data_IF_638767964121
#
_entry.id   IF_638767964121
#
_cell.length_a   1.000
_cell.length_b   1.000
_cell.length_c   1.000
_cell.angle_alpha   90.00
_cell.angle_beta   90.00
_cell.angle_gamma   90.00
#
_symmetry.space_group_name_H-M   'P 1'
#
loop_
_entity.id
_entity.type
_entity.pdbx_description
1 polymer ?
#
# COMPACT_ATOMS: atom_id res chain seq x y z
N UNK A 1 -38.92 12.38 44.77
CA UNK A 1 -38.30 11.56 46.04
C UNK A 1 -37.03 11.07 46.21
N UNK A 2 -36.03 11.36 46.96
CA UNK A 2 -35.48 12.92 48.03
C UNK A 2 -34.02 12.90 47.91
N UNK A 3 -33.47 13.67 47.59
CA UNK A 3 -32.89 14.71 48.47
C UNK A 3 -31.58 14.00 49.30
N UNK A 4 -30.45 14.93 49.23
CA UNK A 4 -29.70 15.00 50.32
C UNK A 4 -29.02 14.38 51.27
N UNK A 5 -27.66 14.13 50.82
CA UNK A 5 -26.56 14.23 52.17
C UNK A 5 -25.31 15.10 50.68
N UNK A 6 -24.49 15.70 50.82
CA UNK A 6 -24.42 16.82 51.93
C UNK A 6 -23.55 16.08 52.91
N UNK A 7 -22.12 16.27 53.22
CA UNK A 7 -21.14 17.45 52.93
C UNK A 7 -19.88 16.87 53.60
N UNK A 8 -19.05 17.44 53.75
CA UNK A 8 -17.54 17.51 53.81
C UNK A 8 -16.65 17.00 52.73
N UNK A 9 -15.39 17.58 51.80
CA UNK A 9 -14.63 19.07 52.55
C UNK A 9 -14.16 19.80 51.88
N UNK A 10 -14.53 20.70 51.91
CA UNK A 10 -14.08 21.87 51.57
C UNK A 10 -14.03 22.68 52.83
N UNK A 11 -12.75 22.82 53.15
CA UNK A 11 -11.83 23.37 54.17
C UNK A 11 -11.09 24.59 53.73
N UNK A 12 -11.55 25.74 53.71
CA UNK A 12 -11.28 26.52 53.79
C UNK A 12 -10.69 27.82 55.31
N UNK A 13 -9.62 28.20 55.69
CA UNK A 13 -9.93 28.64 57.44
C UNK A 13 -10.39 30.17 56.73
N UNK A 14 -11.05 30.70 57.69
CA UNK A 14 -11.12 32.08 57.92
C UNK A 14 -11.59 32.57 59.17
N UNK A 15 -10.44 33.13 60.16
CA UNK A 15 -11.16 34.10 61.35
C UNK A 15 -9.59 34.35 62.18
N UNK A 16 -8.97 35.43 62.60
CA UNK A 16 -10.24 36.31 63.32
C UNK A 16 -9.04 37.59 63.50
N UNK A 17 -9.83 38.54 63.57
CA UNK A 17 -10.10 40.24 64.06
C UNK A 17 -8.56 40.34 65.43
N UNK A 18 -8.66 42.15 65.54
CA UNK A 18 -8.33 42.50 66.31
C UNK A 18 -8.20 43.88 66.07
N UNK A 19 -8.39 45.42 66.91
CA UNK A 19 -7.84 46.62 66.09
C UNK A 19 -7.31 47.29 67.24
N UNK A 20 -6.89 48.33 66.67
CA UNK A 20 -6.61 49.57 67.41
C UNK A 20 -5.32 49.70 68.11
N UNK A 21 -4.76 51.03 68.83
CA UNK A 21 -3.74 52.33 67.97
C UNK A 21 -2.93 52.80 68.02
N UNK A 22 -1.78 52.68 67.95
CA UNK A 22 -0.60 53.98 68.01
C UNK A 22 0.88 54.08 67.03
N UNK A 23 1.45 54.84 66.58
CA UNK A 23 2.70 54.96 66.26
C UNK A 23 2.39 55.16 64.83
N UNK A 24 2.48 55.98 64.26
CA UNK A 24 2.35 56.27 63.05
C UNK A 24 4.42 56.78 62.95
N UNK A 25 5.28 55.76 62.64
CA UNK A 25 6.01 56.48 62.25
C UNK A 25 6.32 55.55 60.89
N UNK A 26 6.63 56.66 59.94
CA UNK A 26 6.84 56.73 58.20
C UNK A 26 8.36 55.17 57.89
N UNK A 27 7.72 54.16 58.32
CA UNK A 27 9.37 53.57 57.27
C UNK A 27 8.80 53.03 56.05
N UNK A 28 9.47 53.15 54.43
CA UNK A 28 9.54 53.30 53.49
C UNK A 28 9.33 51.29 53.39
N UNK A 29 8.97 50.26 52.64
CA UNK A 29 8.88 49.25 52.77
C UNK A 29 10.00 49.03 51.69
N UNK A 30 10.87 48.17 51.61
CA UNK A 30 12.26 47.38 50.57
C UNK A 30 11.53 47.01 49.77
N UNK A 31 11.46 47.13 48.85
CA UNK A 31 11.57 46.53 47.32
C UNK A 31 11.78 45.44 47.13
N UNK A 32 10.58 44.60 46.41
CA UNK A 32 10.67 43.28 46.19
C UNK A 32 12.07 42.97 45.46
N UNK A 33 12.80 41.68 46.01
CA UNK A 33 14.28 41.72 45.22
C UNK A 33 13.44 40.77 44.10
N UNK A 34 14.10 40.57 43.42
CA UNK A 34 14.16 40.00 41.92
C UNK A 34 14.06 38.54 41.67
N UNK A 35 12.93 38.23 41.47
CA UNK A 35 13.05 36.90 40.63
C UNK A 35 13.44 36.50 39.62
N UNK A 36 14.18 35.39 39.48
CA UNK A 36 15.00 34.30 38.36
C UNK A 36 14.16 34.57 37.42
N UNK A 37 13.54 35.18 36.54
CA UNK A 37 12.31 34.86 35.41
C UNK A 37 13.20 34.32 34.02
N UNK A 38 14.73 34.53 34.07
CA UNK A 38 15.61 34.58 32.52
C UNK A 38 16.02 33.21 31.89
N UNK A 39 15.92 32.54 33.09
CA UNK A 39 16.46 30.83 32.08
C UNK A 39 15.37 30.02 31.73
N UNK A 40 13.50 29.92 32.04
CA UNK A 40 13.27 28.84 31.54
C UNK A 40 12.84 29.10 30.22
N UNK A 41 12.82 30.34 29.60
CA UNK A 41 12.02 30.58 28.24
C UNK A 41 12.97 29.86 27.24
N UNK A 42 14.62 30.07 27.63
CA UNK A 42 15.33 29.80 26.40
C UNK A 42 15.26 28.15 25.87
N UNK A 43 15.02 27.32 27.05
CA UNK A 43 15.26 26.32 27.20
C UNK A 43 13.58 25.44 26.45
N UNK A 44 12.36 26.36 26.42
CA UNK A 44 11.05 25.94 25.88
C UNK A 44 11.23 26.76 24.67
N UNK A 45 12.08 27.52 24.32
CA UNK A 45 12.12 27.86 22.91
C UNK A 45 12.62 27.57 21.66
N UNK A 46 13.97 26.72 22.93
CA UNK A 46 15.24 25.63 21.84
C UNK A 46 14.34 24.42 21.17
N UNK A 47 13.38 23.84 22.59
CA UNK A 47 12.66 22.61 22.07
C UNK A 47 11.39 22.90 21.16
N UNK A 48 10.69 24.00 20.70
CA UNK A 48 9.53 24.20 19.80
C UNK A 48 10.35 24.20 18.59
N UNK A 49 11.51 25.25 18.78
CA UNK A 49 11.96 25.37 17.16
C UNK A 49 12.96 23.86 16.65
N UNK A 50 13.27 23.19 17.39
CA UNK A 50 13.96 21.62 17.03
C UNK A 50 12.87 21.05 17.05
N UNK A 51 11.40 20.91 17.73
CA UNK A 51 10.65 19.92 17.28
C UNK A 51 10.29 20.67 15.95
N UNK A 52 10.18 21.79 15.69
CA UNK A 52 9.65 22.48 14.41
C UNK A 52 10.32 22.19 12.94
N UNK A 53 11.89 22.01 13.43
CA UNK A 53 12.94 21.57 12.40
C UNK A 53 13.24 20.28 11.72
N UNK A 54 12.65 19.38 13.11
CA UNK A 54 12.53 18.24 13.00
C UNK A 54 11.25 17.57 12.11
N UNK A 55 10.32 18.58 12.31
CA UNK A 55 8.66 17.92 11.65
C UNK A 55 8.94 18.54 9.91
N UNK A 56 9.70 19.69 9.97
CA UNK A 56 9.85 19.53 8.74
C UNK A 56 11.22 18.86 7.44
N UNK A 57 11.97 18.85 8.53
CA UNK A 57 13.19 18.00 7.89
C UNK A 57 12.62 16.22 7.84
N UNK A 58 11.40 16.28 8.89
CA UNK A 58 11.07 14.43 8.44
C UNK A 58 10.09 14.38 7.44
N UNK A 59 9.41 15.39 7.16
CA UNK A 59 8.72 15.67 5.87
C UNK A 59 9.57 15.52 4.60
N UNK A 60 10.36 16.16 4.87
CA UNK A 60 11.21 16.58 3.53
C UNK A 60 12.12 15.04 3.06
N UNK A 61 12.52 14.83 4.24
CA UNK A 61 12.84 12.75 3.69
C UNK A 61 12.07 12.06 3.44
N UNK A 62 10.37 12.32 4.02
CA UNK A 62 9.41 11.00 3.50
C UNK A 62 9.47 11.48 2.16
N UNK A 63 9.41 12.70 1.30
CA UNK A 63 8.81 13.25 0.02
C UNK A 63 10.24 12.74 -0.71
N UNK A 64 11.75 13.30 -0.38
CA UNK A 64 12.96 12.89 -0.79
C UNK A 64 12.82 11.23 -1.10
N UNK A 65 12.80 10.61 -0.11
CA UNK A 65 13.23 9.05 -0.16
C UNK A 65 12.74 7.95 -1.49
N UNK A 66 11.74 8.64 -1.99
CA UNK A 66 10.87 7.53 -3.05
C UNK A 66 11.61 8.04 -4.16
N UNK A 67 11.54 8.98 -4.26
CA UNK A 67 12.73 10.22 -5.69
C UNK A 67 13.99 9.67 -5.61
N UNK A 68 14.50 9.67 -4.56
CA UNK A 68 16.41 9.17 -4.17
C UNK A 68 16.31 7.99 -4.26
N UNK A 69 15.24 7.11 -4.21
CA UNK A 69 15.35 5.36 -4.40
C UNK A 69 14.88 5.51 -5.85
N UNK A 70 14.26 5.48 -6.55
CA UNK A 70 14.17 5.32 -8.04
C UNK A 70 15.05 5.92 -8.41
N UNK A 71 15.46 7.57 -8.31
CA UNK A 71 17.22 7.93 -9.60
C UNK A 71 18.02 6.97 -9.12
N UNK A 72 18.46 6.64 -7.90
CA UNK A 72 19.59 5.27 -7.53
C UNK A 72 19.48 4.17 -8.02
N UNK A 73 18.41 3.75 -8.17
CA UNK A 73 17.96 2.10 -8.97
C UNK A 73 17.80 2.22 -10.54
N UNK A 74 17.36 3.44 -11.09
CA UNK A 74 17.50 3.93 -12.14
C UNK A 74 18.88 4.16 -12.76
N UNK A 75 19.74 4.92 -11.76
CA UNK A 75 20.98 5.23 -12.02
C UNK A 75 22.02 4.03 -11.85
N UNK A 76 21.86 3.19 -11.37
CA UNK A 76 22.35 1.49 -10.88
C UNK A 76 22.29 0.83 -12.05
N UNK A 77 20.87 0.44 -12.67
CA UNK A 77 20.43 -0.40 -13.75
C UNK A 77 21.39 0.61 -15.52
N UNK A 78 21.16 1.64 -15.44
CA UNK A 78 21.53 2.27 -16.95
C UNK A 78 23.34 1.70 -16.75
N UNK A 79 23.48 1.76 -15.63
CA UNK A 79 25.32 1.71 -15.70
C UNK A 79 25.95 0.22 -15.41
N UNK A 80 24.68 -0.47 -14.99
CA UNK A 80 25.00 -2.37 -15.58
C UNK A 80 25.07 -2.53 -17.00
N UNK A 81 23.35 -1.97 -17.39
CA UNK A 81 23.41 -1.89 -18.74
C UNK A 81 24.92 -1.43 -19.51
N UNK A 82 25.37 -0.45 -18.93
CA UNK A 82 26.45 0.36 -20.15
C UNK A 82 27.58 -0.53 -19.97
N UNK A 83 28.09 -1.36 -18.56
CA UNK A 83 28.83 -2.25 -18.21
C UNK A 83 29.24 -3.68 -19.33
N UNK A 84 28.05 -4.02 -19.30
CA UNK A 84 27.54 -4.90 -19.71
C UNK A 84 28.18 -5.08 -21.79
N UNK A 85 27.38 -3.21 -21.90
CA UNK A 85 27.58 -3.48 -23.34
C UNK A 85 28.90 -2.31 -23.89
N UNK A 86 29.75 -2.16 -22.93
CA UNK A 86 30.87 -1.58 -23.22
C UNK A 86 31.69 -1.73 -23.57
N UNK A 87 32.02 -2.58 -24.07
CA UNK A 87 32.99 -3.70 -24.93
C UNK A 87 32.49 -3.05 -26.71
N UNK A 88 31.19 -3.48 -26.62
CA UNK A 88 30.24 -2.83 -28.05
C UNK A 88 30.63 -1.44 -28.11
N UNK A 89 30.58 -0.21 -27.27
CA UNK A 89 30.53 0.75 -27.27
C UNK A 89 32.00 1.43 -27.80
N UNK A 90 33.15 0.88 -27.15
CA UNK A 90 34.34 0.82 -27.50
C UNK A 90 34.52 0.40 -28.75
N UNK A 91 34.17 -0.94 -29.43
CA UNK A 91 34.67 -0.91 -30.78
C UNK A 91 33.40 -0.20 -31.80
N UNK A 92 32.80 0.43 -31.54
CA UNK A 92 31.75 1.61 -32.28
C UNK A 92 32.39 3.06 -32.37
N UNK A 93 33.20 2.97 -31.24
CA UNK A 93 33.64 4.74 -30.81
C UNK A 93 32.82 5.51 -30.94
N UNK A 94 31.58 4.88 -29.80
CA UNK A 94 30.52 5.86 -29.39
C UNK A 94 30.55 6.11 -28.20
N UNK A 95 30.70 7.35 -27.61
CA UNK A 95 30.98 8.02 -26.46
C UNK A 95 29.80 9.15 -26.29
N UNK A 96 28.51 9.00 -26.49
CA UNK A 96 27.79 9.79 -26.09
C UNK A 96 26.94 9.98 -24.98
N UNK A 97 26.64 10.78 -24.06
CA UNK A 97 25.93 11.16 -22.73
C UNK A 97 24.56 10.59 -23.36
N UNK A 98 23.85 10.04 -22.55
CA UNK A 98 23.06 9.19 -22.11
C UNK A 98 22.75 8.15 -23.17
N UNK A 99 23.75 7.72 -24.37
CA UNK A 99 23.81 6.49 -24.61
C UNK A 99 22.87 5.24 -23.80
N UNK A 100 23.57 4.48 -22.38
CA UNK A 100 23.16 3.56 -21.45
C UNK A 100 21.68 3.82 -21.53
N UNK A 101 20.93 4.88 -21.39
CA UNK A 101 19.62 4.98 -21.40
C UNK A 101 19.02 4.57 -22.66
N UNK A 102 19.11 5.12 -23.85
CA UNK A 102 18.97 4.48 -24.91
C UNK A 102 18.90 3.14 -24.94
N UNK A 103 20.17 2.71 -25.03
CA UNK A 103 20.46 1.24 -24.62
C UNK A 103 19.83 0.27 -23.88
N UNK A 104 19.74 1.15 -22.66
CA UNK A 104 18.60 0.13 -22.02
C UNK A 104 17.48 -0.95 -22.06
N UNK A 105 16.60 0.78 -22.84
CA UNK A 105 15.25 0.43 -23.41
C UNK A 105 15.69 -0.23 -24.71
N UNK A 106 16.41 0.14 -25.18
CA UNK A 106 16.13 -1.26 -26.43
C UNK A 106 16.70 -2.55 -26.44
N UNK A 107 17.73 -2.96 -25.25
CA UNK A 107 17.69 -4.11 -25.00
C UNK A 107 16.54 -4.64 -23.63
N UNK A 108 15.86 -4.23 -23.32
CA UNK A 108 14.23 -4.34 -22.26
C UNK A 108 13.86 -4.41 -23.79
N UNK A 109 13.22 -3.79 -24.51
CA UNK A 109 12.55 -4.04 -25.63
C UNK A 109 12.99 -5.58 -26.02
N UNK A 110 14.01 -5.76 -26.69
CA UNK A 110 14.62 -6.78 -27.68
C UNK A 110 14.86 -8.03 -26.66
N UNK A 111 14.70 -8.18 -25.21
CA UNK A 111 14.57 -9.23 -24.22
C UNK A 111 13.29 -9.46 -24.62
N UNK A 112 12.37 -8.54 -24.53
CA UNK A 112 10.86 -8.89 -24.23
C UNK A 112 10.45 -9.71 -25.94
N UNK A 113 10.98 -9.01 -26.84
CA UNK A 113 10.69 -9.48 -27.93
C UNK A 113 11.42 -11.00 -28.42
N UNK A 114 12.44 -11.21 -27.54
CA UNK A 114 13.12 -12.61 -28.16
C UNK A 114 12.45 -13.23 -27.00
N UNK A 115 11.89 -12.59 -25.49
CA UNK A 115 11.51 -13.75 -24.96
C UNK A 115 9.53 -14.33 -25.78
N UNK A 116 9.20 -13.52 -26.13
CA UNK A 116 8.43 -14.03 -27.26
C UNK A 116 7.83 -14.35 -28.09
N UNK A 117 9.30 -15.43 -28.63
CA UNK A 117 9.73 -16.17 -29.47
C UNK A 117 9.85 -17.27 -29.02
N UNK A 118 9.40 -18.23 -30.15
CA UNK A 118 9.87 -20.31 -29.97
C UNK A 118 11.16 -20.51 -28.44
N UNK A 119 11.72 -19.50 -29.30
CA UNK A 119 13.26 -19.89 -28.84
C UNK A 119 13.29 -19.51 -27.43
N UNK A 120 13.05 -17.97 -27.21
CA UNK A 120 13.05 -17.58 -25.90
C UNK A 120 12.03 -18.11 -24.81
N UNK A 121 10.81 -18.73 -25.43
CA UNK A 121 9.98 -19.68 -24.38
C UNK A 121 10.77 -21.12 -24.07
N UNK A 122 11.64 -21.48 -25.21
CA UNK A 122 12.22 -22.52 -24.66
C UNK A 122 13.61 -22.62 -23.82
N UNK A 123 14.50 -21.72 -24.18
CA UNK A 123 15.40 -21.22 -23.34
C UNK A 123 15.07 -21.00 -22.02
N UNK A 124 13.74 -20.64 -21.56
CA UNK A 124 13.26 -19.84 -20.15
C UNK A 124 12.69 -21.56 -19.42
N UNK A 125 12.26 -22.16 -20.70
CA UNK A 125 11.67 -23.48 -19.93
C UNK A 125 13.02 -24.81 -19.40
N UNK A 126 14.21 -23.98 -20.34
CA UNK A 126 15.38 -25.12 -19.70
C UNK A 126 15.48 -24.06 -18.02
N UNK A 127 15.53 -22.80 -17.92
CA UNK A 127 16.05 -22.45 -17.15
C UNK A 127 15.45 -22.59 -15.99
N UNK A 128 13.70 -22.69 -15.89
CA UNK A 128 13.08 -22.64 -14.92
C UNK A 128 13.19 -24.51 -14.72
N UNK A 129 13.92 -25.08 -15.28
CA UNK A 129 13.71 -26.69 -15.14
C UNK A 129 15.42 -26.57 -14.11
N UNK A 130 16.39 -26.37 -14.30
CA UNK A 130 17.31 -26.25 -13.75
C UNK A 130 16.76 -24.85 -12.26
N UNK A 131 16.23 -24.17 -12.12
CA UNK A 131 15.42 -23.35 -10.90
C UNK A 131 14.94 -24.18 -10.10
N UNK A 132 13.97 -25.23 -10.68
CA UNK A 132 13.03 -26.20 -9.99
C UNK A 132 13.71 -27.35 -9.25
N UNK A 133 15.14 -27.55 -9.24
CA UNK A 133 15.99 -28.69 -9.10
C UNK A 133 16.86 -28.05 -7.52
N UNK A 134 16.28 -26.58 -7.39
CA UNK A 134 17.25 -26.29 -6.44
C UNK A 134 16.11 -25.46 -4.87
N UNK A 135 16.00 -26.63 -4.47
CA UNK A 135 14.91 -26.59 -3.18
C UNK A 135 14.74 -25.31 -2.38
N UNK A 136 15.45 -24.55 -2.47
CA UNK A 136 15.01 -23.18 -2.01
C UNK A 136 14.85 -21.93 -2.90
N UNK A 137 15.59 -22.02 -3.93
CA UNK A 137 15.12 -20.97 -5.21
C UNK A 137 14.15 -21.31 -5.80
N UNK A 138 13.22 -22.35 -5.87
CA UNK A 138 12.15 -23.18 -6.73
C UNK A 138 11.19 -22.64 -5.67
N UNK A 139 11.29 -21.75 -4.91
CA UNK A 139 10.14 -21.46 -4.29
C UNK A 139 9.77 -20.19 -4.30
N UNK A 140 10.94 -19.33 -4.10
CA UNK A 140 11.40 -18.07 -4.36
C UNK A 140 10.75 -17.66 -5.96
N UNK A 141 11.49 -18.46 -6.87
CA UNK A 141 11.96 -17.99 -8.17
C UNK A 141 9.96 -18.02 -8.82
N UNK A 142 9.01 -18.87 -8.00
CA UNK A 142 7.47 -19.92 -7.89
C UNK A 142 6.56 -18.72 -7.35
N UNK A 143 7.09 -18.05 -6.38
CA UNK A 143 6.39 -16.77 -5.62
C UNK A 143 6.93 -15.94 -6.56
N UNK A 144 7.71 -15.02 -7.31
CA UNK A 144 7.79 -14.08 -8.27
C UNK A 144 7.41 -14.71 -9.45
N UNK A 145 7.23 -15.66 -10.14
CA UNK A 145 6.95 -15.70 -11.11
C UNK A 145 4.85 -15.54 -11.15
N UNK A 146 4.70 -15.76 -9.69
CA UNK A 146 2.99 -15.87 -9.82
C UNK A 146 2.87 -14.27 -9.80
N UNK A 147 3.43 -13.89 -8.76
CA UNK A 147 3.46 -12.11 -8.95
C UNK A 147 3.93 -11.76 -10.36
N UNK A 148 4.49 -11.91 -11.25
CA UNK A 148 4.75 -11.50 -12.57
C UNK A 148 3.24 -11.84 -13.10
N UNK A 149 2.93 -12.91 -13.39
CA UNK A 149 2.09 -13.50 -13.87
C UNK A 149 0.56 -12.82 -13.66
N UNK A 150 0.42 -12.49 -12.18
CA UNK A 150 -0.34 -11.62 -11.89
C UNK A 150 -0.42 -10.36 -12.51
N UNK A 151 0.05 -9.35 -12.96
CA UNK A 151 0.43 -8.36 -13.14
C UNK A 151 0.20 -8.16 -14.72
N UNK A 152 0.62 -9.72 -15.32
CA UNK A 152 0.58 -9.07 -16.57
C UNK A 152 -0.58 -9.15 -17.71
N UNK A 153 -0.42 -7.93 -18.71
CA UNK A 153 -2.02 -7.54 -19.43
C UNK A 153 -2.65 -8.78 -20.50
N UNK A 154 -1.60 -9.41 -20.76
CA UNK A 154 -2.71 -10.37 -21.81
C UNK A 154 -2.70 -11.80 -21.49
N UNK A 155 -2.63 -12.26 -20.24
CA UNK A 155 -3.33 -13.63 -19.55
C UNK A 155 -4.49 -13.42 -18.75
N UNK A 156 -5.83 -13.46 -20.13
CA UNK A 156 -7.36 -13.74 -19.39
C UNK A 156 -7.00 -15.08 -18.32
N UNK A 157 -6.00 -15.83 -17.72
CA UNK A 157 -5.78 -17.07 -17.31
C UNK A 157 -4.73 -16.42 -15.75
N UNK A 158 -4.77 -15.41 -15.84
CA UNK A 158 -3.37 -15.05 -14.46
C UNK A 158 -4.51 -15.28 -12.98
N UNK A 159 -3.23 -15.49 -12.34
CA UNK A 159 -3.95 -15.89 -10.76
C UNK A 159 -4.99 -15.29 -10.19
N UNK A 160 -5.24 -13.85 -11.04
CA UNK A 160 -6.25 -12.87 -10.14
C UNK A 160 -7.03 -12.57 -11.70
N UNK A 161 -8.24 -12.77 -11.62
CA UNK A 161 -8.90 -12.63 -13.22
C UNK A 161 -9.96 -10.94 -12.64
N UNK A 162 -10.20 -10.73 -11.51
CA UNK A 162 -11.05 -9.94 -11.11
C UNK A 162 -10.84 -9.31 -9.48
N UNK A 163 -11.57 -8.06 -9.53
CA UNK A 163 -11.31 -7.61 -8.22
C UNK A 163 -12.92 -8.24 -7.19
N UNK A 164 -13.16 -8.46 -6.60
CA UNK A 164 -14.05 -8.71 -5.17
C UNK A 164 -14.28 -7.61 -4.20
N UNK A 165 -15.68 -7.89 -3.95
CA UNK A 165 -15.63 -7.13 -2.46
C UNK A 165 -17.01 -8.32 -2.32
N UNK A 166 -16.56 -8.99 -0.98
CA UNK A 166 -17.45 -9.96 -0.39
C UNK A 166 -17.89 -9.76 0.95
N UNK A 167 -19.16 -10.24 1.63
CA UNK A 167 -19.78 -10.20 2.90
C UNK A 167 -18.62 -10.88 3.88
N UNK A 168 -18.12 -9.91 4.79
CA UNK A 168 -17.00 -10.75 6.40
C UNK A 168 -17.94 -11.16 7.21
N UNK A 169 -18.09 -12.23 7.83
CA UNK A 169 -18.92 -13.30 8.53
C UNK A 169 -19.62 -12.08 9.64
N UNK A 170 -18.90 -10.89 10.00
CA UNK A 170 -20.34 -9.81 10.86
C UNK A 170 -21.00 -9.24 9.44
N UNK A 171 -21.80 -8.55 9.97
CA UNK A 171 -23.17 -7.56 9.31
C UNK A 171 -22.68 -6.34 9.41
N UNK A 172 -22.82 -5.72 8.13
CA UNK A 172 -21.93 -4.83 7.72
C UNK A 172 -20.20 -4.75 7.21
N UNK A 173 -19.15 -5.73 8.05
CA UNK A 173 -18.49 -5.64 7.12
C UNK A 173 -18.08 -6.46 5.59
N UNK A 174 -17.50 -5.83 4.93
CA UNK A 174 -17.06 -6.48 3.64
C UNK A 174 -15.90 -6.88 3.56
N UNK A 175 -14.95 -7.62 2.85
CA UNK A 175 -14.02 -7.50 2.46
C UNK A 175 -13.35 -7.18 0.88
N UNK A 176 -12.20 -7.26 0.25
CA UNK A 176 -12.09 -6.43 -0.65
C UNK A 176 -10.88 -7.89 -1.12
N UNK A 177 -10.93 -8.07 -2.29
CA UNK A 177 -10.19 -9.82 -2.27
C UNK A 177 -9.90 -9.37 -4.40
N UNK A 178 -9.87 -10.76 -4.27
CA UNK A 178 -9.92 -11.10 -5.72
C UNK A 178 -10.17 -12.32 -6.28
N UNK A 179 -11.39 -12.56 -7.35
CA UNK A 179 -11.55 -13.61 -7.46
C UNK A 179 -10.51 -14.39 -8.84
N UNK A 180 -9.64 -15.74 -8.53
CA UNK A 180 -8.53 -16.27 -9.15
C UNK A 180 -8.63 -17.39 -9.85
N UNK A 181 -10.36 -17.85 -9.68
CA UNK A 181 -10.90 -19.16 -10.21
C UNK A 181 -12.23 -19.61 -9.77
N UNK A 182 -13.02 -20.06 -10.70
CA UNK A 182 -14.15 -20.77 -10.82
C UNK A 182 -14.44 -22.01 -10.93
N UNK A 183 -15.29 -22.58 -10.03
CA UNK A 183 -15.12 -23.95 -9.40
C UNK A 183 -16.41 -24.41 -9.67
N UNK A 184 -16.78 -25.38 -10.42
CA UNK A 184 -18.26 -26.14 -10.37
C UNK A 184 -18.01 -27.02 -8.81
N UNK A 185 -18.78 -27.06 -7.57
CA UNK A 185 -18.76 -27.53 -6.71
C UNK A 185 -19.88 -28.96 -6.76
N UNK A 186 -19.98 -29.96 -7.02
CA UNK A 186 -20.28 -31.12 -7.26
C UNK A 186 -21.47 -31.82 -6.50
N UNK A 187 -22.20 -31.20 -5.79
CA UNK A 187 -23.40 -32.27 -4.84
C UNK A 187 -23.96 -33.60 -5.33
N UNK A 188 -24.56 -33.95 -4.51
CA UNK A 188 -26.11 -35.07 -4.92
C UNK A 188 -27.18 -34.54 -5.33
N UNK A 189 -27.27 -32.92 -5.16
CA UNK A 189 -28.53 -32.42 -5.87
C UNK A 189 -28.51 -31.74 -7.34
N UNK A 190 -26.95 -31.56 -7.36
CA UNK A 190 -26.43 -30.72 -8.57
C UNK A 190 -25.00 -29.98 -8.17
N UNK A 191 -24.89 -29.20 -9.37
CA UNK A 191 -23.55 -28.25 -9.51
C UNK A 191 -24.12 -27.31 -9.53
N UNK A 192 -22.78 -26.78 -8.22
CA UNK A 192 -22.94 -25.08 -7.76
C UNK A 192 -21.97 -24.66 -8.48
N UNK A 193 -21.78 -23.61 -9.16
CA UNK A 193 -20.66 -22.92 -10.21
C UNK A 193 -20.49 -21.77 -8.36
N UNK A 194 -19.09 -22.24 -7.87
CA UNK A 194 -18.41 -21.22 -6.56
C UNK A 194 -17.14 -20.01 -7.31
N UNK A 195 -17.29 -19.19 -7.09
CA UNK A 195 -15.99 -18.55 -7.40
C UNK A 195 -15.16 -18.21 -6.16
N UNK A 196 -13.52 -18.85 -6.58
CA UNK A 196 -13.04 -18.57 -5.46
C UNK A 196 -11.93 -17.30 -5.11
N UNK A 197 -12.36 -16.32 -3.77
CA UNK A 197 -11.79 -14.88 -4.04
C UNK A 197 -10.73 -15.36 -2.45
N UNK A 198 -9.84 -14.44 -3.18
CA UNK A 198 -8.76 -14.57 -2.39
C UNK A 198 -8.45 -13.30 -1.42
N UNK A 199 -9.04 -13.39 -0.36
CA UNK A 199 -8.72 -12.09 0.47
C UNK A 199 -7.52 -11.64 0.79
N UNK A 200 -6.04 -11.20 0.47
CA UNK A 200 -5.36 -10.86 1.29
C UNK A 200 -5.27 -10.16 2.47
N UNK A 201 -4.46 -11.09 3.66
CA UNK A 201 -4.24 -10.52 5.26
C UNK A 201 -3.30 -9.33 4.96
N UNK A 202 -2.99 -8.60 6.38
CA UNK A 202 -1.65 -8.37 6.37
C UNK A 202 -0.45 -8.75 6.43
N UNK A 203 -0.47 -9.81 6.19
CA UNK A 203 0.52 -10.69 5.64
C UNK A 203 0.52 -11.24 4.22
N UNK A 204 1.03 -10.43 3.72
CA UNK A 204 1.26 -10.11 1.85
C UNK A 204 1.05 -11.73 1.32
N UNK A 205 1.56 -13.15 2.23
CA UNK A 205 1.76 -14.46 1.57
C UNK A 205 0.47 -15.28 2.48
N UNK A 206 -0.27 -15.02 3.65
CA UNK A 206 -1.27 -15.48 4.38
C UNK A 206 -2.44 -14.75 3.87
N UNK A 207 -3.29 -14.88 3.05
CA UNK A 207 -4.46 -14.53 3.17
C UNK A 207 -5.46 -15.91 3.02
N UNK A 208 -6.92 -15.66 3.43
CA UNK A 208 -8.16 -16.39 3.20
C UNK A 208 -8.60 -16.32 2.25
N UNK A 209 -8.66 -17.79 1.62
CA UNK A 209 -9.80 -18.12 0.39
C UNK A 209 -10.84 -18.67 0.61
N UNK A 210 -11.59 -18.17 0.25
CA UNK A 210 -13.57 -18.04 0.15
C UNK A 210 -13.94 -18.82 -1.11
N UNK A 211 -14.66 -19.94 -1.01
CA UNK A 211 -15.77 -20.09 -2.10
C UNK A 211 -16.93 -19.98 -1.98
N UNK A 212 -17.05 -18.54 -2.96
CA UNK A 212 -18.38 -18.29 -2.82
C UNK A 212 -19.23 -18.27 -3.68
N UNK A 213 -20.85 -18.45 -4.01
CA UNK A 213 -22.00 -18.12 -4.93
C UNK A 213 -21.00 -17.05 -5.51
N UNK A 214 -21.01 -16.38 -7.35
CA UNK A 214 -20.89 -16.27 -7.95
C UNK A 214 -22.35 -14.62 -7.75
N UNK A 215 -23.40 -14.96 -7.43
CA UNK A 215 -24.33 -13.93 -6.69
C UNK A 215 -24.38 -12.73 -5.64
N UNK A 216 -23.23 -13.63 -5.16
CA UNK A 216 -22.81 -13.23 -3.88
C UNK A 216 -21.51 -12.68 -3.45
N UNK A 217 -21.34 -12.26 -4.84
CA UNK A 217 -19.63 -11.39 -4.85
C UNK A 217 -20.18 -9.96 -5.79
N UNK A 218 -19.84 -8.96 -4.87
CA UNK A 218 -19.81 -7.33 -5.54
C UNK A 218 -18.34 -7.12 -6.54
N UNK A 219 -18.88 -7.13 -7.23
CA UNK A 219 -17.60 -6.87 -8.46
C UNK A 219 -17.73 -5.01 -8.71
N UNK A 220 -16.41 -4.59 -8.26
CA UNK A 220 -16.74 -3.25 -8.31
C UNK A 220 -16.03 -2.95 -9.76
N UNK A 221 -16.19 -1.78 -10.30
CA UNK A 221 -15.53 -1.34 -11.61
C UNK A 221 -13.80 -0.88 -11.23
N UNK A 222 -12.92 -1.94 -10.68
CA UNK A 222 -11.50 -1.75 -10.14
C UNK A 222 -11.02 -2.70 -11.06
N UNK A 223 -9.60 -2.19 -11.91
CA UNK A 223 -9.18 -3.12 -12.93
C UNK A 223 -8.14 -3.85 -11.86
N UNK A 224 -7.35 -5.11 -11.78
CA UNK A 224 -6.84 -5.76 -10.91
C UNK A 224 -5.14 -5.44 -10.47
N UNK A 225 -5.08 -4.17 -11.50
CA UNK A 225 -3.49 -3.77 -11.28
C UNK A 225 -4.07 -2.61 -9.58
N UNK A 226 -5.52 -1.75 -9.80
CA UNK A 226 -5.73 -0.75 -8.74
C UNK A 226 -5.94 -1.53 -7.46
N UNK A 227 -7.03 -2.61 -7.81
CA UNK A 227 -6.98 -3.68 -6.67
C UNK A 227 -5.85 -4.01 -5.64
N UNK A 228 -4.47 -4.34 -6.27
CA UNK A 228 -3.23 -4.69 -5.72
C UNK A 228 -2.96 -3.22 -5.10
N UNK A 229 -2.79 -2.29 -5.55
CA UNK A 229 -2.42 -0.64 -5.21
C UNK A 229 -3.30 -0.69 -4.05
N UNK A 230 -4.39 -1.26 -3.68
CA UNK A 230 -5.30 -0.69 -2.37
C UNK A 230 -4.97 -1.47 -1.64
N UNK A 231 -4.72 -2.61 -1.94
CA UNK A 231 -3.45 -3.89 -0.31
C UNK A 231 -2.37 -3.56 -0.81
N UNK A 232 -1.42 -2.99 -1.66
CA UNK A 232 -0.28 -2.72 -0.94
C UNK A 232 -0.45 -1.42 0.16
N UNK A 233 -1.06 -0.26 -0.28
CA UNK A 233 -1.37 0.96 0.19
C UNK A 233 -1.86 0.50 1.67
N UNK A 234 -2.33 -0.22 2.17
CA UNK A 234 -3.44 -1.33 3.32
C UNK A 234 -4.36 -0.54 3.37
N UNK A 235 -4.62 0.11 1.53
CA UNK A 235 -6.14 0.34 1.41
C UNK A 235 -6.26 1.79 1.64
N UNK A 236 -5.33 2.63 1.48
CA UNK A 236 -5.29 4.20 1.00
C UNK A 236 -5.44 4.59 -0.11
N UNK A 237 -5.04 3.72 -0.98
CA UNK A 237 -5.58 4.10 -2.29
C UNK A 237 -7.01 3.87 -2.47
N UNK A 238 -7.89 3.61 -1.99
CA UNK A 238 -9.15 3.20 -2.30
C UNK A 238 -9.98 4.55 -2.51
N UNK A 239 -10.97 4.57 -3.77
CA UNK A 239 -11.20 5.88 -4.40
C UNK A 239 -12.41 5.57 -3.64
N UNK A 240 -12.86 7.18 -3.52
CA UNK A 240 -13.88 7.48 -2.54
C UNK A 240 -15.45 6.87 -3.33
N UNK A 241 -15.74 6.59 -3.97
CA UNK A 241 -16.95 5.92 -4.76
C UNK A 241 -15.98 4.90 -5.36
N UNK A 242 -17.20 3.36 -5.00
CA UNK A 242 -16.80 2.26 -5.74
C UNK A 242 -18.35 1.93 -6.41
N UNK A 243 -18.05 2.16 -7.93
CA UNK A 243 -19.31 1.77 -8.84
C UNK A 243 -19.22 -0.10 -8.86
N UNK A 244 -20.43 -0.39 -8.90
CA UNK A 244 -20.62 -2.15 -9.66
C UNK A 244 -20.70 -2.26 -10.73
N UNK A 245 -19.81 -3.13 -10.96
CA UNK A 245 -20.38 -3.87 -12.93
C UNK A 245 -21.95 -4.18 -12.15
N UNK A 246 -22.70 -3.37 -12.51
CA UNK A 246 -23.80 -4.06 -12.93
C UNK A 246 -24.06 -4.83 -13.88
N UNK A 247 -24.93 -6.04 -13.61
CA UNK A 247 -24.66 -7.57 -13.98
C UNK A 247 -25.61 -7.42 -15.87
N UNK A 248 -26.05 -6.23 -15.42
CA UNK A 248 -26.96 -6.38 -17.23
C UNK A 248 -25.98 -5.58 -18.39
N UNK A 249 -24.95 -4.93 -17.81
CA UNK A 249 -23.93 -4.87 -19.00
C UNK A 249 -23.37 -5.91 -19.60
N UNK A 250 -22.54 -6.88 -18.51
CA UNK A 250 -22.10 -8.05 -19.40
C UNK A 250 -23.07 -8.63 -20.21
N UNK A 251 -24.27 -8.74 -19.60
CA UNK A 251 -24.98 -9.64 -20.92
C UNK A 251 -25.54 -8.87 -21.90
N UNK A 252 -25.08 -7.42 -22.12
CA UNK A 252 -25.02 -6.73 -23.71
C UNK A 252 -24.31 -7.50 -24.66
N UNK A 253 -22.56 -7.83 -23.92
CA UNK A 253 -21.35 -7.80 -24.64
C UNK A 253 -21.51 -9.08 -24.97
N UNK A 254 -22.20 -10.21 -24.37
CA UNK A 254 -22.16 -12.09 -24.80
C UNK A 254 -23.42 -12.34 -25.76
N UNK A 255 -24.60 -11.36 -25.59
CA UNK A 255 -25.26 -12.11 -26.89
C UNK A 255 -25.28 -11.39 -28.24
N UNK A 256 -24.23 -10.69 -28.24
CA UNK A 256 -24.07 -10.24 -29.46
C UNK A 256 -23.39 -11.00 -31.27
N UNK A 257 -22.83 -12.16 -30.18
CA UNK A 257 -22.13 -12.94 -31.75
C UNK A 257 -22.35 -14.73 -31.31
N UNK A 258 -23.42 -15.20 -31.25
CA UNK A 258 -24.14 -16.24 -31.29
C UNK A 258 -25.51 -16.15 -31.89
N UNK A 259 -25.60 -15.71 -33.47
CA UNK A 259 -26.51 -16.48 -34.17
C UNK A 259 -26.37 -17.58 -34.06
N UNK A 260 -27.31 -18.57 -33.44
CA UNK A 260 -27.45 -19.89 -34.13
C UNK A 260 -27.94 -20.29 -35.73
N UNK A 261 -27.60 -20.75 -36.26
CA UNK A 261 -28.20 -21.45 -37.68
C UNK A 261 -29.78 -22.34 -37.37
N UNK A 262 -30.63 -21.71 -37.97
CA UNK A 262 -32.07 -22.39 -38.01
C UNK A 262 -31.73 -23.74 -39.19
N UNK A 263 -31.58 -25.43 -38.15
CA UNK A 263 -31.97 -25.89 -39.00
C UNK A 263 -32.99 -26.84 -38.60
#
# INVERSE_FOLDING_TARGET
METRERDLERLIPMHKSGASPRDVVLSVPPSPLASPIHVAGKEAIYKVIRSWASKKFMTGCVILLPMAVTFYFTWWFIHFVDGFFSPIYTHLGINMFGLGFVTSITFIFLVGVFMSSWLGASVLSIGEWFIKKMPLVSYIYSASKQISGAISPDQSSGAFKEVAIIRHPHMGEYAFGFITSTVILRGRAGGEELCCVYVPTNHLYLGDIFLISSKDIIRPNLSVREGIEIVISGGMSIPQILTTLDLETIHRSVVGTFAIPPV
#
